data_IF_963145639658
#
_entry.id   IF_963145639658
#
_cell.length_a   1.000
_cell.length_b   1.000
_cell.length_c   1.000
_cell.angle_alpha   90.00
_cell.angle_beta   90.00
_cell.angle_gamma   90.00
#
_symmetry.space_group_name_H-M   'P 1'
#
loop_
_entity.id
_entity.type
_entity.pdbx_description
1 polymer ?
#
# COMPACT_ATOMS: atom_id res chain seq x y z
N UNK A 1 79.70 -11.48 30.88
CA UNK A 1 79.21 -10.04 31.55
C UNK A 1 77.35 -10.65 31.65
N UNK A 2 77.43 -11.25 32.96
CA UNK A 2 75.79 -11.65 33.01
C UNK A 2 75.00 -10.14 33.40
N UNK A 3 73.72 -10.38 32.93
CA UNK A 3 72.85 -9.95 33.60
C UNK A 3 71.63 -10.23 34.25
N UNK A 4 71.27 -10.34 36.03
CA UNK A 4 70.78 -11.13 36.59
C UNK A 4 69.34 -10.52 36.40
N UNK A 5 68.40 -11.53 36.57
CA UNK A 5 67.00 -11.65 36.44
C UNK A 5 66.38 -11.18 37.88
N UNK A 6 65.53 -10.27 38.65
CA UNK A 6 65.23 -9.82 39.66
C UNK A 6 63.60 -10.85 39.08
N UNK A 7 63.17 -11.38 40.08
CA UNK A 7 61.94 -11.83 40.38
C UNK A 7 61.40 -11.33 41.31
N UNK A 8 59.80 -10.59 41.04
CA UNK A 8 58.86 -9.71 41.79
C UNK A 8 58.39 -11.12 43.20
N UNK A 9 57.91 -9.94 44.58
CA UNK A 9 57.48 -10.94 45.09
C UNK A 9 56.09 -11.57 45.31
N UNK A 10 56.21 -13.16 45.99
CA UNK A 10 54.77 -13.16 46.18
C UNK A 10 53.80 -12.87 46.77
N UNK A 11 52.31 -11.78 46.88
CA UNK A 11 51.69 -11.68 47.88
C UNK A 11 50.95 -13.10 48.24
N UNK A 12 50.92 -13.00 50.30
CA UNK A 12 50.53 -13.89 50.72
C UNK A 12 48.80 -13.70 50.87
N UNK A 13 48.10 -15.00 50.66
CA UNK A 13 47.13 -15.21 50.93
C UNK A 13 46.39 -15.25 52.55
N UNK A 14 45.28 -14.79 52.52
CA UNK A 14 44.80 -14.10 53.63
C UNK A 14 43.71 -15.17 53.73
N UNK A 15 43.50 -16.22 54.25
CA UNK A 15 42.25 -17.13 54.69
C UNK A 15 41.81 -16.80 55.61
N UNK A 16 40.17 -16.08 55.44
CA UNK A 16 39.28 -15.87 56.59
C UNK A 16 37.69 -17.05 56.04
N UNK A 17 37.52 -17.80 56.93
CA UNK A 17 36.35 -18.78 56.80
C UNK A 17 35.65 -18.22 56.99
N UNK A 18 34.79 -18.52 55.86
CA UNK A 18 33.18 -18.18 56.64
C UNK A 18 32.83 -18.46 54.96
N UNK A 19 31.54 -19.51 55.20
CA UNK A 19 31.57 -20.42 54.41
C UNK A 19 30.18 -19.83 53.52
N UNK A 20 30.06 -19.10 51.78
CA UNK A 20 29.03 -18.50 51.44
C UNK A 20 30.02 -19.13 50.04
N UNK A 21 28.61 -19.87 49.44
CA UNK A 21 29.06 -20.16 47.92
C UNK A 21 29.57 -19.10 46.92
N UNK A 22 30.32 -19.01 46.41
CA UNK A 22 30.81 -18.18 45.21
C UNK A 22 29.72 -17.67 44.63
N UNK A 23 29.22 -16.30 43.93
CA UNK A 23 28.66 -16.00 43.09
C UNK A 23 28.97 -16.15 41.49
N UNK A 24 28.24 -17.70 41.03
CA UNK A 24 28.24 -17.51 39.87
C UNK A 24 28.55 -16.27 38.58
N UNK A 25 29.54 -16.54 37.62
CA UNK A 25 29.58 -15.09 36.39
C UNK A 25 28.46 -15.15 35.93
N UNK A 26 27.74 -13.83 36.19
CA UNK A 26 26.44 -13.32 35.15
C UNK A 26 27.14 -13.42 33.97
N UNK A 27 26.75 -14.45 32.76
CA UNK A 27 26.96 -14.39 31.68
C UNK A 27 26.61 -13.02 31.00
N UNK A 28 27.24 -11.72 30.42
CA UNK A 28 27.29 -10.54 29.62
C UNK A 28 26.19 -11.12 28.33
N UNK A 29 24.75 -10.94 28.82
CA UNK A 29 23.95 -11.05 27.87
C UNK A 29 23.89 -9.52 26.93
N UNK A 30 24.75 -9.79 25.64
CA UNK A 30 24.46 -8.83 24.46
C UNK A 30 23.33 -8.04 24.91
N UNK A 31 23.20 -6.93 24.99
CA UNK A 31 22.12 -5.54 25.17
C UNK A 31 21.72 -5.70 23.41
N UNK A 32 20.69 -6.51 22.99
CA UNK A 32 20.54 -6.68 21.62
C UNK A 32 19.14 -5.55 21.93
N UNK A 33 19.21 -4.39 21.32
CA UNK A 33 18.16 -3.72 21.45
C UNK A 33 16.72 -4.10 20.58
N UNK A 34 16.33 -5.17 20.93
CA UNK A 34 15.11 -5.24 20.18
C UNK A 34 14.55 -4.38 19.89
N UNK A 35 14.57 -3.74 18.50
CA UNK A 35 13.54 -2.19 17.76
C UNK A 35 11.90 -2.88 18.02
N UNK A 36 11.50 -2.38 19.10
CA UNK A 36 10.22 -3.00 19.59
C UNK A 36 9.38 -2.13 18.44
N UNK A 37 8.87 -2.94 17.49
CA UNK A 37 8.10 -3.63 16.34
C UNK A 37 6.75 -2.50 16.44
N UNK A 38 6.64 -1.25 15.91
CA UNK A 38 5.70 -0.49 16.99
C UNK A 38 4.36 -1.05 16.26
N UNK A 39 3.67 -1.11 16.92
CA UNK A 39 1.84 -1.70 16.64
C UNK A 39 1.73 -1.23 15.39
N UNK A 40 1.21 -1.94 14.38
CA UNK A 40 0.04 -1.58 13.06
C UNK A 40 -0.84 -0.36 13.62
N UNK A 41 -0.56 0.96 13.01
CA UNK A 41 -1.64 2.24 13.24
C UNK A 41 -3.45 1.49 12.70
N UNK A 42 -3.92 2.13 14.08
CA UNK A 42 -5.48 1.22 13.55
C UNK A 42 -5.98 1.29 12.76
N UNK A 43 -6.66 1.06 11.66
CA UNK A 43 -7.73 0.95 11.03
C UNK A 43 -8.34 2.23 10.47
N UNK A 44 -8.28 3.07 9.84
CA UNK A 44 -8.81 4.36 8.96
C UNK A 44 -10.59 3.98 9.00
N UNK A 45 -10.88 4.82 10.21
CA UNK A 45 -12.43 4.67 10.34
C UNK A 45 -13.26 5.55 8.21
N UNK A 46 -14.08 4.96 7.94
CA UNK A 46 -14.69 4.83 6.52
C UNK A 46 -15.72 6.14 6.98
N UNK A 47 -15.74 7.47 6.86
CA UNK A 47 -16.98 7.91 7.36
C UNK A 47 -18.37 7.71 6.31
N UNK A 48 -19.56 7.67 6.83
CA UNK A 48 -20.79 7.70 6.00
C UNK A 48 -20.66 8.76 4.79
N UNK A 49 -21.16 8.15 3.90
CA UNK A 49 -21.08 8.96 2.17
C UNK A 49 -19.58 8.93 1.85
N UNK A 50 -18.71 8.13 2.41
CA UNK A 50 -17.06 7.80 1.83
C UNK A 50 -17.49 6.22 1.30
N UNK A 51 -16.23 6.60 0.49
CA UNK A 51 -15.77 5.00 -0.07
C UNK A 51 -14.41 5.17 -0.16
N UNK A 52 -13.84 4.21 0.42
CA UNK A 52 -12.26 3.38 0.62
C UNK A 52 -11.87 3.05 -0.62
N UNK A 53 -10.64 3.23 -1.19
CA UNK A 53 -10.29 2.15 -2.70
C UNK A 53 -8.68 2.09 -1.76
N UNK A 54 -8.15 0.64 -2.15
CA UNK A 54 -6.98 0.15 -1.85
C UNK A 54 -6.19 -0.06 -3.30
N UNK A 55 -4.96 1.02 -3.54
CA UNK A 55 -4.69 0.16 -5.10
C UNK A 55 -3.54 0.03 -4.42
N UNK A 56 -2.50 -1.04 -4.93
CA UNK A 56 -1.69 -2.20 -4.98
C UNK A 56 -0.37 -1.45 -5.99
N UNK A 57 0.42 -0.63 -5.44
CA UNK A 57 1.45 -0.18 -5.87
C UNK A 57 2.88 -0.89 -5.71
N UNK A 58 4.32 -1.33 -6.63
CA UNK A 58 5.06 -1.32 -6.02
C UNK A 58 6.24 -0.32 -5.40
N UNK A 59 6.55 -1.10 -4.64
CA UNK A 59 7.29 -0.72 -3.72
C UNK A 59 8.35 0.49 -4.05
N UNK A 60 9.13 0.09 -5.02
CA UNK A 60 10.02 0.85 -5.92
C UNK A 60 9.42 2.18 -6.34
N UNK A 61 8.15 2.91 -6.30
CA UNK A 61 7.31 3.73 -6.59
C UNK A 61 6.46 4.50 -5.59
N UNK A 62 6.69 3.97 -4.64
CA UNK A 62 6.16 4.48 -3.25
C UNK A 62 6.91 5.94 -3.12
N UNK A 63 8.02 5.93 -3.33
CA UNK A 63 8.78 7.18 -2.79
C UNK A 63 8.37 8.07 -4.25
N UNK A 64 8.11 8.03 -5.03
CA UNK A 64 8.03 8.51 -6.62
C UNK A 64 6.13 9.68 -6.02
N UNK A 65 5.16 8.40 -5.60
CA UNK A 65 4.24 8.56 -5.47
C UNK A 65 3.89 9.71 -4.52
N UNK A 66 4.71 9.10 -3.22
CA UNK A 66 4.45 10.47 -1.73
C UNK A 66 5.54 11.97 -2.31
N UNK A 67 6.93 11.93 -2.70
CA UNK A 67 7.15 12.72 -3.40
C UNK A 67 8.48 13.26 -2.35
N UNK A 68 8.91 14.51 -2.17
CA UNK A 68 9.98 14.57 -1.89
C UNK A 68 8.99 15.49 -0.17
N UNK A 69 9.58 14.83 1.09
CA UNK A 69 8.47 15.32 2.52
C UNK A 69 7.05 15.20 2.23
N UNK A 70 6.43 14.68 1.46
CA UNK A 70 5.46 14.49 1.31
C UNK A 70 4.38 15.31 0.58
N UNK A 71 5.44 16.10 -0.50
CA UNK A 71 4.65 17.24 -0.97
C UNK A 71 3.24 16.59 -2.02
N UNK A 72 3.88 15.90 -2.87
CA UNK A 72 3.17 15.17 -4.00
C UNK A 72 2.05 14.50 -3.53
N UNK A 73 1.86 13.93 -2.26
CA UNK A 73 0.79 13.17 -2.07
C UNK A 73 -0.49 14.14 -1.46
N UNK A 74 0.40 15.01 -0.93
CA UNK A 74 0.02 16.41 0.42
C UNK A 74 -1.41 17.28 -1.03
N UNK A 75 -0.11 17.49 -2.15
CA UNK A 75 -0.92 18.39 -3.51
C UNK A 75 -2.34 17.34 -3.94
N UNK A 76 -2.09 16.19 -3.90
CA UNK A 76 -3.10 15.37 -4.36
C UNK A 76 -4.23 15.34 -3.55
N UNK A 77 -3.97 15.22 -2.30
CA UNK A 77 -4.76 15.20 -1.00
C UNK A 77 -5.42 16.78 -1.33
N UNK A 78 -4.78 17.55 -1.35
CA UNK A 78 -5.46 19.52 -1.79
C UNK A 78 -6.29 19.36 -2.94
N UNK A 79 -6.31 18.56 -3.92
CA UNK A 79 -6.33 18.92 -5.03
C UNK A 79 -7.94 18.03 -5.61
N UNK A 80 -8.06 16.99 -5.21
CA UNK A 80 -9.07 16.14 -4.92
C UNK A 80 -9.94 16.22 -3.74
N UNK A 81 -9.82 16.83 -2.69
CA UNK A 81 -10.59 17.03 -1.15
C UNK A 81 -10.11 15.35 -0.75
N UNK A 82 -9.81 14.02 -1.22
CA UNK A 82 -9.35 12.90 -0.74
C UNK A 82 -7.97 12.87 0.10
N UNK A 83 -8.57 11.60 1.44
CA UNK A 83 -7.57 11.56 2.50
C UNK A 83 -6.78 9.99 1.50
N UNK A 84 -5.71 10.41 1.57
CA UNK A 84 -4.72 9.54 0.33
C UNK A 84 -3.52 9.04 1.95
N UNK A 85 -3.09 7.83 1.99
CA UNK A 85 -2.38 7.16 2.78
C UNK A 85 -1.99 6.32 2.39
N UNK A 86 -0.56 5.93 2.74
CA UNK A 86 0.49 4.31 1.97
C UNK A 86 0.29 3.85 3.53
N UNK A 87 -0.08 2.70 3.41
CA UNK A 87 -0.33 1.75 4.52
C UNK A 87 1.03 1.19 4.78
N UNK A 88 1.32 0.72 6.15
CA UNK A 88 2.76 -0.20 6.57
C UNK A 88 2.29 -1.85 5.94
N UNK A 89 3.50 -1.54 5.42
CA UNK A 89 3.42 -3.26 4.75
C UNK A 89 4.61 -4.34 5.34
N UNK A 90 4.79 -5.45 5.50
CA UNK A 90 5.78 -5.99 6.03
C UNK A 90 6.99 -6.29 5.00
N UNK A 91 8.38 -6.01 5.78
CA UNK A 91 8.98 -5.59 4.80
C UNK A 91 9.96 -6.56 3.96
N UNK A 92 9.32 -7.72 4.00
CA UNK A 92 9.27 -8.92 2.43
C UNK A 92 7.85 -8.77 1.54
N UNK A 93 7.06 -7.30 1.73
CA UNK A 93 6.50 -7.48 0.39
C UNK A 93 7.51 -6.19 -0.41
N UNK A 94 6.95 -6.53 -1.97
CA UNK A 94 7.59 -5.72 -2.83
C UNK A 94 6.74 -5.01 -3.16
N UNK A 95 5.38 -5.12 -2.75
CA UNK A 95 4.27 -4.35 -2.45
C UNK A 95 3.37 -2.84 -1.70
N UNK A 96 3.06 -1.94 -1.68
CA UNK A 96 1.96 -1.27 -0.58
C UNK A 96 1.14 -0.84 -0.91
N UNK A 97 0.02 -0.95 -0.08
CA UNK A 97 -1.33 -0.62 -0.46
C UNK A 97 -1.51 1.09 0.01
N UNK A 98 -2.16 1.76 -0.57
CA UNK A 98 -2.52 3.20 -1.49
C UNK A 98 -3.85 3.32 -1.02
N UNK A 99 -4.11 3.59 0.55
CA UNK A 99 -5.63 3.74 0.49
C UNK A 99 -5.96 5.11 0.35
N UNK A 100 -7.13 5.32 -0.68
CA UNK A 100 -8.14 6.52 -1.05
C UNK A 100 -8.86 6.71 -0.35
N UNK A 101 -9.60 7.39 0.42
CA UNK A 101 -10.96 8.03 1.17
C UNK A 101 -11.19 9.20 0.65
N UNK A 102 -12.52 9.31 0.07
CA UNK A 102 -13.23 10.44 -0.22
C UNK A 102 -15.06 10.17 -0.56
N UNK A 103 -15.51 11.42 -1.05
CA UNK A 103 -17.10 11.28 -1.24
C UNK A 103 -17.36 10.66 -2.14
N UNK A 104 -18.24 9.38 -1.79
CA UNK A 104 -18.61 9.02 -3.00
C UNK A 104 -19.69 9.60 -3.99
N UNK A 105 -20.43 10.50 -3.69
CA UNK A 105 -21.72 11.45 -3.74
C UNK A 105 -20.87 12.23 -5.73
N UNK A 106 -21.53 11.64 -6.79
CA UNK A 106 -20.79 12.37 -8.53
C UNK A 106 -21.82 13.31 -8.42
N UNK A 107 -20.28 14.65 -8.33
CA UNK A 107 -20.96 16.13 -8.05
C UNK A 107 -19.62 16.79 -8.77
N UNK A 108 -18.60 16.24 -9.86
CA UNK A 108 -17.49 16.36 -10.08
C UNK A 108 -17.33 16.32 -11.83
N UNK A 109 -16.65 16.99 -12.56
CA UNK A 109 -17.09 16.94 -13.65
C UNK A 109 -15.33 16.78 -14.19
N UNK A 110 -14.70 15.76 -14.53
CA UNK A 110 -13.09 15.76 -14.91
C UNK A 110 -13.12 15.76 -16.38
N UNK A 111 -12.11 16.35 -17.01
CA UNK A 111 -11.78 16.29 -18.32
C UNK A 111 -10.55 14.92 -18.55
N UNK A 112 -11.32 14.47 -19.29
CA UNK A 112 -10.31 13.48 -20.31
C UNK A 112 -8.80 13.57 -20.62
N UNK A 113 -7.68 12.99 -19.95
CA UNK A 113 -6.55 13.70 -21.11
C UNK A 113 -6.68 13.25 -22.63
N UNK A 114 -6.40 14.09 -23.14
CA UNK A 114 -6.79 13.62 -24.47
C UNK A 114 -8.43 13.69 -25.50
N UNK A 115 -8.85 14.09 -24.44
CA UNK A 115 -10.33 14.06 -25.26
C UNK A 115 -10.96 15.55 -24.76
N UNK A 116 -11.95 15.67 -25.57
CA UNK A 116 -12.60 17.28 -24.94
C UNK A 116 -13.88 16.59 -24.09
N UNK A 117 -13.90 15.52 -24.10
CA UNK A 117 -15.54 14.74 -23.27
C UNK A 117 -14.89 14.82 -21.38
N UNK A 118 -15.82 15.74 -20.96
CA UNK A 118 -15.55 15.82 -19.70
C UNK A 118 -17.03 14.78 -19.23
N UNK A 119 -16.39 13.86 -17.97
CA UNK A 119 -17.41 12.61 -17.60
C UNK A 119 -17.60 12.87 -16.14
N UNK A 120 -18.75 13.18 -15.74
CA UNK A 120 -19.25 13.20 -13.87
C UNK A 120 -19.10 12.44 -13.28
N UNK A 121 -17.67 12.51 -12.28
CA UNK A 121 -17.44 11.51 -11.07
C UNK A 121 -17.25 12.17 -9.61
N UNK A 122 -17.20 11.30 -9.08
CA UNK A 122 -16.68 11.69 -7.46
C UNK A 122 -15.73 11.97 -6.96
N UNK A 123 -15.47 12.71 -5.90
CA UNK A 123 -14.24 12.59 -5.31
C UNK A 123 -13.07 11.38 -5.49
N UNK A 124 -14.14 10.95 -5.08
CA UNK A 124 -13.02 9.19 -4.78
C UNK A 124 -12.46 9.12 -6.23
N UNK A 125 -13.44 8.74 -7.18
CA UNK A 125 -12.58 8.60 -8.80
C UNK A 125 -11.71 9.12 -8.96
N UNK A 126 -11.93 10.64 -8.74
CA UNK A 126 -11.22 11.17 -9.10
C UNK A 126 -9.78 11.67 -8.42
N UNK A 127 -9.80 11.09 -7.40
CA UNK A 127 -8.66 10.89 -6.41
C UNK A 127 -7.79 9.70 -6.87
N UNK A 128 -8.61 8.29 -6.66
CA UNK A 128 -8.10 7.17 -7.61
C UNK A 128 -7.20 7.74 -8.97
N UNK A 129 -7.84 8.32 -9.62
CA UNK A 129 -7.50 8.42 -11.25
C UNK A 129 -6.03 9.22 -11.11
N UNK A 130 -5.99 10.53 -10.04
CA UNK A 130 -4.96 10.96 -10.04
C UNK A 130 -3.61 10.41 -9.26
N UNK A 131 -4.23 9.50 -8.11
CA UNK A 131 -2.98 8.67 -7.58
C UNK A 131 -2.20 7.65 -8.73
N UNK A 132 -3.43 7.02 -9.59
CA UNK A 132 -3.03 5.86 -10.41
C UNK A 132 -2.11 6.38 -12.27
N UNK A 133 -2.19 8.17 -12.08
CA UNK A 133 -1.67 9.01 -13.10
C UNK A 133 -0.06 9.04 -12.38
N UNK A 134 0.05 8.97 -11.59
CA UNK A 134 1.28 9.66 -10.64
C UNK A 134 1.87 8.35 -10.71
N UNK A 135 1.47 6.98 -10.57
CA UNK A 135 2.04 5.59 -10.22
C UNK A 135 2.84 6.19 -11.93
N UNK A 136 1.90 6.06 -12.74
CA UNK A 136 2.43 6.11 -14.50
C UNK A 136 3.62 6.98 -14.67
N UNK A 137 3.46 8.36 -14.09
CA UNK A 137 4.45 8.83 -14.36
C UNK A 137 5.81 8.34 -13.64
N UNK A 138 5.65 8.03 -12.52
CA UNK A 138 6.90 7.29 -11.74
C UNK A 138 7.29 5.85 -12.34
N UNK A 139 6.28 5.50 -12.63
CA UNK A 139 7.04 4.02 -13.58
C UNK A 139 7.42 4.22 -14.87
N UNK A 140 7.48 5.42 -15.41
CA UNK A 140 8.45 6.15 -17.06
C UNK A 140 9.59 6.56 -16.00
N UNK A 141 9.68 6.88 -15.29
CA UNK A 141 10.95 7.27 -14.71
C UNK A 141 11.90 6.21 -13.81
N UNK A 142 10.95 5.67 -12.73
CA UNK A 142 11.86 4.35 -12.25
C UNK A 142 12.31 3.26 -12.80
N UNK A 143 11.63 2.67 -13.70
CA UNK A 143 11.35 1.00 -14.40
C UNK A 143 11.50 1.72 -15.84
N UNK A 144 11.27 2.77 -16.37
CA UNK A 144 11.88 3.00 -17.90
C UNK A 144 10.84 2.19 -18.72
N UNK A 145 9.26 2.58 -18.19
CA UNK A 145 8.03 1.55 -19.08
C UNK A 145 8.06 3.17 -20.05
N UNK A 146 7.97 2.90 -21.08
CA UNK A 146 8.25 3.32 -22.32
C UNK A 146 6.50 4.37 -22.85
N UNK A 147 6.55 5.46 -23.11
CA UNK A 147 5.30 6.24 -23.25
C UNK A 147 4.49 5.46 -23.42
N UNK A 148 3.25 4.97 -23.15
CA UNK A 148 2.40 3.57 -23.39
C UNK A 148 2.84 2.50 -23.56
N UNK A 149 3.67 2.00 -22.58
CA UNK A 149 4.44 0.69 -21.87
C UNK A 149 2.58 0.42 -21.00
N UNK A 150 2.13 -0.71 -20.93
CA UNK A 150 1.12 -1.34 -20.12
C UNK A 150 1.98 -1.31 -18.82
N UNK A 151 1.00 -0.26 -17.85
CA UNK A 151 0.88 -0.60 -15.86
C UNK A 151 -0.45 -0.72 -15.88
N UNK A 152 -0.58 -2.33 -15.25
CA UNK A 152 -1.70 -2.12 -14.69
C UNK A 152 -2.01 -1.52 -13.19
N UNK A 153 -3.27 -1.37 -13.48
CA UNK A 153 -4.13 -0.47 -12.12
C UNK A 153 -4.47 -1.74 -11.51
N UNK A 154 -4.23 -2.02 -10.01
CA UNK A 154 -4.36 -2.97 -8.91
C UNK A 154 -5.11 -2.34 -8.21
N UNK A 155 -6.49 -2.98 -7.99
CA UNK A 155 -7.13 -2.65 -6.66
C UNK A 155 -7.46 -3.61 -5.89
N UNK A 156 -7.17 -3.27 -4.64
CA UNK A 156 -7.86 -4.74 -3.61
C UNK A 156 -9.38 -4.57 -3.39
N UNK A 157 -10.28 -5.41 -3.00
CA UNK A 157 -11.77 -4.90 -2.36
C UNK A 157 -11.28 -6.60 -1.79
N UNK A 158 -12.30 -6.40 -1.39
CA UNK A 158 -13.67 -8.12 -0.14
C UNK A 158 -13.53 -8.70 -1.40
N UNK A 159 -14.01 -10.34 -0.96
CA UNK A 159 -14.25 -11.01 -1.44
C UNK A 159 -15.62 -10.69 -2.15
N UNK A 160 -16.55 -10.14 -0.79
CA UNK A 160 -17.89 -9.76 -0.96
C UNK A 160 -18.28 -8.95 -2.13
N UNK A 161 -17.24 -7.75 -2.29
CA UNK A 161 -17.51 -6.51 -3.28
C UNK A 161 -17.15 -6.87 -5.06
N UNK A 162 -15.36 -7.89 -4.79
CA UNK A 162 -15.74 -8.13 -6.19
C UNK A 162 -16.35 -9.14 -6.59
N UNK A 163 -17.20 -9.84 -6.05
CA UNK A 163 -18.82 -10.78 -6.51
C UNK A 163 -19.72 -9.66 -7.41
N UNK A 164 -19.76 -8.36 -7.03
CA UNK A 164 -20.68 -7.05 -7.47
C UNK A 164 -19.86 -7.05 -8.45
N UNK A 165 -18.58 -6.79 -8.85
CA UNK A 165 -17.80 -6.52 -10.17
C UNK A 165 -18.05 -6.84 -10.74
N UNK A 166 -17.95 -8.52 -10.82
CA UNK A 166 -18.12 -9.53 -11.40
C UNK A 166 -19.57 -9.67 -12.41
N UNK A 167 -20.82 -9.52 -11.57
CA UNK A 167 -21.97 -9.96 -11.77
C UNK A 167 -22.47 -11.38 -11.26
N UNK A 168 -24.00 -11.67 -12.07
CA UNK A 168 -24.23 -12.60 -12.34
C UNK A 168 -23.80 -13.32 -13.45
N UNK A 169 -23.04 -14.28 -13.50
CA UNK A 169 -22.70 -15.16 -14.55
C UNK A 169 -21.22 -13.98 -15.22
N UNK A 170 -20.63 -13.32 -14.85
CA UNK A 170 -19.94 -12.31 -15.32
C UNK A 170 -20.56 -11.01 -16.22
N UNK A 171 -21.68 -10.72 -16.05
CA UNK A 171 -22.28 -9.66 -17.39
C UNK A 171 -21.16 -8.51 -16.83
N UNK A 172 -21.45 -7.89 -16.04
CA UNK A 172 -20.87 -6.55 -14.98
C UNK A 172 -19.46 -6.59 -15.92
N UNK A 173 -18.54 -7.48 -15.58
CA UNK A 173 -17.12 -7.04 -15.91
C UNK A 173 -17.32 -7.63 -17.19
N UNK A 174 -18.31 -8.54 -17.93
CA UNK A 174 -17.99 -8.65 -19.41
C UNK A 174 -18.49 -7.19 -20.48
N UNK A 175 -19.52 -6.79 -19.63
CA UNK A 175 -20.30 -4.90 -20.11
C UNK A 175 -19.04 -4.11 -19.49
N UNK A 176 -18.25 -3.99 -18.54
CA UNK A 176 -17.16 -2.88 -18.52
C UNK A 176 -15.90 -3.53 -19.47
N UNK A 177 -15.99 -4.89 -19.81
CA UNK A 177 -14.25 -4.58 -20.75
C UNK A 177 -15.10 -4.49 -22.20
N UNK A 178 -15.74 -4.83 -22.40
CA UNK A 178 -16.99 -4.10 -23.89
C UNK A 178 -16.72 -3.18 -23.69
N UNK A 179 -17.06 -2.02 -22.82
CA UNK A 179 -17.18 -0.33 -23.15
C UNK A 179 -16.01 0.24 -22.87
N UNK A 180 -15.14 -0.27 -21.88
CA UNK A 180 -13.75 0.56 -22.05
C UNK A 180 -12.81 0.17 -22.82
N UNK A 181 -13.31 -1.00 -23.71
CA UNK A 181 -11.86 -1.57 -24.13
C UNK A 181 -10.95 -2.45 -23.08
N UNK A 182 -11.14 -2.21 -21.80
CA UNK A 182 -9.91 -2.89 -20.85
C UNK A 182 -9.74 -4.23 -20.58
N UNK A 183 -8.86 -4.65 -20.31
CA UNK A 183 -8.63 -6.17 -20.27
C UNK A 183 -8.48 -6.02 -18.28
N UNK A 184 -9.32 -6.86 -18.02
CA UNK A 184 -9.62 -6.88 -16.22
C UNK A 184 -9.45 -8.20 -15.92
N UNK A 185 -9.03 -8.80 -14.83
CA UNK A 185 -8.34 -9.82 -14.54
C UNK A 185 -8.49 -9.98 -12.81
N UNK A 186 -9.61 -10.72 -12.10
CA UNK A 186 -9.28 -11.04 -11.14
C UNK A 186 -8.75 -12.07 -10.55
N UNK A 187 -7.66 -11.69 -9.44
CA UNK A 187 -7.36 -12.88 -8.87
C UNK A 187 -7.20 -12.64 -7.13
N UNK A 188 -7.41 -14.49 -6.72
CA UNK A 188 -8.01 -14.59 -5.71
C UNK A 188 -6.46 -14.62 -4.58
N UNK A 189 -6.41 -14.90 -3.41
CA UNK A 189 -5.81 -14.75 -2.25
C UNK A 189 -4.45 -15.12 -2.59
N UNK A 190 -4.19 -16.72 -3.09
CA UNK A 190 -3.18 -16.88 -3.15
C UNK A 190 -2.32 -16.21 -4.11
N UNK A 191 -2.67 -15.73 -5.15
CA UNK A 191 -1.91 -15.21 -6.32
C UNK A 191 -1.40 -13.46 -5.31
N UNK A 192 -1.84 -13.10 -4.48
CA UNK A 192 -2.04 -11.40 -3.42
C UNK A 192 -0.43 -11.15 -2.78
N UNK A 193 -0.01 -9.98 -3.20
CA UNK A 193 1.34 -9.87 -1.75
C UNK A 193 1.01 -9.61 -0.87
N UNK A 194 2.05 -10.19 -0.09
CA UNK A 194 1.90 -9.93 1.24
C UNK A 194 1.49 -9.33 2.41
N UNK A 195 1.24 -7.91 1.33
CA UNK A 195 0.40 -6.85 1.93
C UNK A 195 -0.98 -6.79 1.86
N UNK A 196 -1.77 -7.50 1.22
CA UNK A 196 -3.03 -7.61 1.12
C UNK A 196 -3.55 -8.39 2.50
N UNK A 197 -4.42 -8.00 2.73
CA UNK A 197 -5.89 -9.09 3.66
C UNK A 197 -6.00 -10.41 3.16
N UNK A 198 -6.12 -11.70 4.12
CA UNK A 198 -6.46 -12.66 3.41
C UNK A 198 -7.78 -12.98 2.72
N UNK A 199 -8.45 -11.85 3.20
CA UNK A 199 -9.82 -11.67 2.89
C UNK A 199 -9.82 -10.81 1.66
N UNK A 200 -8.91 -10.23 1.04
CA UNK A 200 -8.77 -9.70 -0.44
C UNK A 200 -8.61 -10.58 -1.65
N UNK A 201 -9.38 -10.09 -2.92
CA UNK A 201 -9.39 -10.28 -4.04
C UNK A 201 -8.20 -8.96 -4.57
N UNK A 202 -8.04 -9.41 -5.46
CA UNK A 202 -7.26 -8.45 -6.39
C UNK A 202 -8.15 -8.19 -8.23
N UNK A 203 -8.60 -6.85 -8.07
CA UNK A 203 -9.08 -6.47 -9.69
C UNK A 203 -7.92 -5.77 -10.50
N UNK A 204 -7.11 -6.63 -11.29
CA UNK A 204 -6.19 -6.18 -12.28
C UNK A 204 -6.65 -5.46 -12.99
N UNK A 205 -6.12 -4.24 -13.75
CA UNK A 205 -6.94 -3.78 -14.91
C UNK A 205 -5.83 -3.29 -15.81
N UNK A 206 -6.15 -3.64 -17.29
CA UNK A 206 -4.78 -3.40 -18.03
C UNK A 206 -5.37 -2.62 -18.56
N UNK A 207 -5.79 -0.93 -18.88
CA UNK A 207 -5.83 -0.20 -19.84
C UNK A 207 -5.34 0.02 -21.18
N UNK A 208 -6.28 0.01 -21.97
CA UNK A 208 -6.06 -0.41 -23.56
C UNK A 208 -5.59 1.30 -23.90
N UNK A 209 -6.50 2.18 -23.46
CA UNK A 209 -6.51 3.55 -24.45
C UNK A 209 -7.28 4.35 -23.67
N UNK A 210 -8.26 4.09 -22.81
CA UNK A 210 -9.11 4.58 -21.70
C UNK A 210 -9.11 4.75 -20.37
N UNK A 211 -8.10 4.52 -19.45
CA UNK A 211 -8.48 4.45 -18.23
C UNK A 211 -9.16 5.48 -17.05
N UNK A 212 -9.84 6.63 -17.95
CA UNK A 212 -11.00 7.19 -17.70
C UNK A 212 -12.06 6.70 -17.49
N UNK A 213 -12.61 6.23 -18.60
CA UNK A 213 -14.01 5.23 -19.09
C UNK A 213 -13.90 4.44 -18.45
N UNK A 214 -13.24 3.42 -17.99
CA UNK A 214 -12.69 2.27 -17.21
C UNK A 214 -13.11 2.70 -15.53
N UNK A 215 -12.53 3.70 -15.00
CA UNK A 215 -12.56 4.07 -13.88
C UNK A 215 -14.31 4.50 -13.58
N UNK A 216 -14.91 5.23 -14.79
CA UNK A 216 -16.21 6.01 -14.78
C UNK A 216 -16.92 4.61 -14.89
N UNK A 217 -16.47 3.81 -15.76
CA UNK A 217 -17.82 2.25 -15.89
C UNK A 217 -17.59 1.83 -14.45
N UNK A 218 -16.19 1.24 -14.03
CA UNK A 218 -16.42 0.43 -13.06
C UNK A 218 -16.50 0.84 -11.69
N UNK A 219 -17.14 2.57 -11.46
CA UNK A 219 -17.41 3.06 -10.30
C UNK A 219 -19.06 3.59 -10.67
N UNK A 220 -19.42 3.31 -12.10
CA UNK A 220 -21.37 3.40 -11.77
C UNK A 220 -21.42 1.85 -11.74
N UNK A 221 -21.09 0.78 -12.01
CA UNK A 221 -21.45 -0.19 -11.71
C UNK A 221 -21.07 -0.77 -10.54
N UNK A 222 -20.08 -0.59 -9.56
CA UNK A 222 -19.87 -1.00 -8.13
C UNK A 222 -20.16 -0.04 -7.31
N UNK A 223 -20.06 1.68 -7.81
CA UNK A 223 -20.30 2.30 -6.42
C UNK A 223 -21.67 2.25 -5.91
N UNK A 224 -22.63 1.70 -6.85
CA UNK A 224 -24.51 1.76 -6.08
C UNK A 224 -23.93 0.85 -5.02
N UNK A 225 -23.58 -0.35 -5.22
CA UNK A 225 -23.52 -1.96 -4.71
C UNK A 225 -22.64 -1.05 -3.26
N UNK A 226 -21.52 -0.85 -3.43
CA UNK A 226 -20.79 -0.08 -2.02
C UNK A 226 -21.51 0.41 -1.45
N UNK A 227 -22.45 1.32 -1.84
CA UNK A 227 -23.24 2.65 -0.61
C UNK A 227 -24.46 1.58 -0.12
N UNK A 228 -24.57 0.79 -0.73
CA UNK A 228 -26.21 0.03 -0.35
C UNK A 228 -25.68 -1.23 1.23
N UNK A 229 -24.40 -1.19 1.64
CA UNK A 229 -23.94 -2.59 2.47
C UNK A 229 -23.21 -1.53 3.50
N UNK A 230 -23.44 -0.43 3.50
CA UNK A 230 -23.01 1.00 4.46
C UNK A 230 -23.87 1.19 5.46
N UNK A 231 -25.29 0.55 5.46
CA UNK A 231 -26.88 0.76 6.26
C UNK A 231 -27.33 -0.81 6.33
#
# INVERSE_FOLDING_TARGET
MEASFLSPPAKRSIYTATGMPDPIPMAYAPNGSSKRSKPPPPPIPVPAGHVAFRLLCHASRIGGVIGKSGVIVKQLQSDTGARIRVEDSPSTSDHRVILVIAPASVNRRIALQGSSEEVEASAAQEAVLRVFERILEVAAVVDGVPPGGVVSCRLLAETSQVGSVIGKGGKVVEKIRRESGSKIKVLTAEKLPTCAASTDEMVEVKPFLFIYLWISLFFQFTGYLWLSRLY
#
